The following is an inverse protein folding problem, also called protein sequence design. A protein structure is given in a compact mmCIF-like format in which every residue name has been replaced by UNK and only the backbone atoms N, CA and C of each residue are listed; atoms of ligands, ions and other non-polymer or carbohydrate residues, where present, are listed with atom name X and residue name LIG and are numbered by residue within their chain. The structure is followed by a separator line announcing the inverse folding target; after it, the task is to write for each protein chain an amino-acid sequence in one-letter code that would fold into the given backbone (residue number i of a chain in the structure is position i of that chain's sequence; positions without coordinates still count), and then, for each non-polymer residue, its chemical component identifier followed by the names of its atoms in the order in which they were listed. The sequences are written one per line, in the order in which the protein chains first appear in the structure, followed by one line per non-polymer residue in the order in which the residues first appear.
data_IF_515089198775
#
_entry.id   IF_515089198775
#
_cell.length_a   1.000
_cell.length_b   1.000
_cell.length_c   1.000
_cell.angle_alpha   90.00
_cell.angle_beta   90.00
_cell.angle_gamma   90.00
#
_symmetry.space_group_name_H-M   'P 1'
#
loop_
_entity.id
_entity.type
_entity.pdbx_description
1 polymer ?
#
# COMPACT_ATOMS: atom_id res chain seq x y z
N UNK A 1 -24.45 -20.61 8.54
CA UNK A 1 -23.67 -19.17 7.72
C UNK A 1 -24.36 -18.08 8.60
N UNK A 2 -23.41 -16.90 9.21
CA UNK A 2 -23.54 -15.28 10.50
C UNK A 2 -22.94 -15.16 9.65
N UNK A 3 -24.14 -13.78 9.65
CA UNK A 3 -23.78 -12.47 8.94
C UNK A 3 -23.50 -11.63 10.57
N UNK A 4 -22.18 -10.58 10.29
CA UNK A 4 -21.36 -10.31 11.45
C UNK A 4 -21.73 -8.65 11.10
N UNK A 5 -21.75 -7.84 9.57
CA UNK A 5 -21.83 -6.59 9.55
C UNK A 5 -23.28 -6.25 9.12
N UNK A 6 -24.28 -5.38 9.22
CA UNK A 6 -25.34 -4.99 8.33
C UNK A 6 -25.13 -3.83 8.31
N UNK A 7 -24.52 -2.80 8.03
CA UNK A 7 -24.37 -1.35 7.55
C UNK A 7 -24.92 -1.42 6.32
N UNK A 8 -25.30 -0.70 5.01
CA UNK A 8 -25.73 -0.46 4.04
C UNK A 8 -24.67 -0.09 3.24
N UNK A 9 -23.35 -0.52 3.25
CA UNK A 9 -22.13 -0.42 2.57
C UNK A 9 -21.35 -1.51 2.21
N UNK A 10 -20.24 -1.59 1.83
CA UNK A 10 -19.45 -2.12 1.41
C UNK A 10 -18.63 -2.84 2.39
N UNK A 11 -18.12 -4.12 2.55
CA UNK A 11 -17.21 -4.44 3.46
C UNK A 11 -16.06 -5.38 2.19
N UNK A 12 -15.09 -4.69 2.05
CA UNK A 12 -14.21 -5.09 1.31
C UNK A 12 -12.80 -5.73 1.75
N UNK A 13 -12.89 -7.44 1.82
CA UNK A 13 -11.84 -8.06 2.30
C UNK A 13 -10.31 -8.00 1.52
N UNK A 14 -9.69 -7.72 1.87
CA UNK A 14 -8.47 -8.17 0.90
C UNK A 14 -8.31 -9.66 0.73
N UNK A 15 -7.65 -9.87 -0.21
CA UNK A 15 -7.19 -11.68 -0.63
C UNK A 15 -6.61 -12.44 0.59
N UNK A 16 -5.65 -11.67 1.04
CA UNK A 16 -5.32 -12.37 1.80
C UNK A 16 -4.56 -11.46 3.80
N UNK A 17 -4.52 -12.20 4.75
CA UNK A 17 -4.22 -11.30 5.90
C UNK A 17 -5.04 -10.22 6.26
N UNK A 18 -6.53 -10.85 5.85
CA UNK A 18 -7.55 -9.82 7.02
C UNK A 18 -8.10 -10.41 8.12
N UNK A 19 -7.28 -11.23 8.73
CA UNK A 19 -7.89 -11.91 10.51
C UNK A 19 -6.52 -11.03 11.09
N UNK A 20 -6.66 -10.58 12.43
CA UNK A 20 -6.29 -10.69 13.65
C UNK A 20 -5.61 -11.71 14.20
N UNK A 21 -4.28 -12.09 14.75
CA UNK A 21 -3.64 -13.20 14.89
C UNK A 21 -4.51 -14.02 16.34
N UNK A 22 -5.42 -13.08 16.87
CA UNK A 22 -6.13 -13.64 17.85
C UNK A 22 -7.37 -14.39 17.03
N UNK A 23 -7.99 -14.15 15.61
CA UNK A 23 -8.68 -14.92 14.97
C UNK A 23 -10.42 -14.16 15.76
N UNK A 24 -10.27 -13.10 16.32
CA UNK A 24 -11.59 -12.47 16.63
C UNK A 24 -12.21 -11.24 16.04
N UNK A 25 -11.00 -10.70 15.16
CA UNK A 25 -11.70 -9.87 14.15
C UNK A 25 -11.16 -9.93 12.90
N UNK A 26 -12.04 -9.21 11.56
CA UNK A 26 -11.89 -9.28 10.58
C UNK A 26 -11.64 -7.72 10.02
N UNK A 27 -10.58 -7.74 9.36
CA UNK A 27 -10.33 -5.89 9.16
C UNK A 27 -10.90 -5.94 7.68
N UNK A 28 -10.98 -4.60 7.02
CA UNK A 28 -11.65 -4.53 5.63
C UNK A 28 -11.97 -3.20 5.59
N UNK A 29 -12.02 -3.12 4.12
CA UNK A 29 -12.24 -1.62 3.58
C UNK A 29 -13.74 -1.42 2.88
N UNK A 30 -13.87 0.12 2.59
CA UNK A 30 -15.20 0.48 2.16
C UNK A 30 -15.83 0.54 0.82
N UNK A 31 -14.33 -0.01 0.57
CA UNK A 31 -14.52 0.55 -1.55
C UNK A 31 -15.88 -0.72 -2.44
N UNK A 32 -16.46 0.02 -2.90
CA UNK A 32 -17.61 -0.56 -3.51
C UNK A 32 -17.12 -1.84 -4.32
N UNK A 33 -15.85 -2.18 -4.83
CA UNK A 33 -15.46 -2.86 -5.69
C UNK A 33 -13.77 -2.88 -5.53
N UNK A 34 -12.88 -4.27 -5.70
CA UNK A 34 -11.35 -3.87 -5.85
C UNK A 34 -10.59 -3.29 -7.23
N UNK A 35 -11.68 -2.95 -7.97
CA UNK A 35 -11.35 -2.36 -9.35
C UNK A 35 -11.65 -0.67 -8.78
N UNK A 36 -12.63 -0.33 -7.43
CA UNK A 36 -12.43 1.39 -7.12
C UNK A 36 -11.42 1.67 -6.40
N UNK A 37 -11.18 2.87 -6.04
CA UNK A 37 -10.45 3.47 -4.98
C UNK A 37 -10.85 4.42 -4.40
N UNK A 38 -12.53 4.13 -3.93
CA UNK A 38 -13.22 5.49 -3.48
C UNK A 38 -13.51 5.11 -1.77
N UNK A 39 -12.15 4.42 -1.14
CA UNK A 39 -12.43 3.93 0.08
C UNK A 39 -12.37 5.02 1.26
N UNK A 40 -13.34 5.40 1.71
CA UNK A 40 -13.28 6.35 3.55
C UNK A 40 -12.28 6.11 4.55
N UNK A 41 -12.78 4.68 4.85
CA UNK A 41 -12.40 4.03 5.98
C UNK A 41 -11.54 2.91 5.76
N UNK A 42 -10.57 2.56 6.84
CA UNK A 42 -10.04 1.10 7.35
C UNK A 42 -10.75 0.61 8.43
N UNK A 43 -11.55 -0.25 8.54
CA UNK A 43 -12.07 -1.11 9.82
C UNK A 43 -12.09 -1.99 9.85
N UNK A 44 -12.40 -2.65 11.42
CA UNK A 44 -12.56 -3.66 12.02
C UNK A 44 -13.96 -4.09 12.67
N UNK A 45 -14.29 -5.56 12.13
CA UNK A 45 -15.73 -6.03 12.89
C UNK A 45 -14.72 -7.36 13.86
N UNK A 46 -15.66 -7.28 15.20
CA UNK A 46 -15.63 -8.51 16.14
C UNK A 46 -16.29 -9.76 15.56
N UNK A 47 -16.32 -10.89 14.95
CA UNK A 47 -16.82 -12.08 14.31
C UNK A 47 -17.81 -12.48 15.50
N UNK A 48 -17.80 -12.09 16.97
CA UNK A 48 -18.40 -13.24 18.26
C UNK A 48 -19.74 -11.49 18.32
N UNK A 49 -19.36 -10.60 18.36
CA UNK A 49 -19.91 -9.56 19.45
C UNK A 49 -20.41 -9.02 18.09
N UNK A 50 -20.08 -8.46 16.66
CA UNK A 50 -20.55 -7.59 15.61
C UNK A 50 -19.93 -6.54 15.83
N UNK A 51 -19.48 -6.13 16.77
CA UNK A 51 -18.58 -4.42 17.01
C UNK A 51 -18.07 -4.62 16.24
N UNK A 52 -18.13 -3.22 15.67
CA UNK A 52 -17.20 -2.63 14.45
C UNK A 52 -16.56 -1.20 14.56
N UNK A 53 -15.20 -1.26 14.54
CA UNK A 53 -14.45 -0.03 14.80
C UNK A 53 -13.78 0.43 13.62
N UNK A 54 -13.51 1.56 13.59
CA UNK A 54 -12.66 2.52 12.82
C UNK A 54 -11.29 2.84 12.67
N UNK A 55 -10.57 2.00 12.63
CA UNK A 55 -8.82 2.32 12.68
C UNK A 55 -8.40 3.21 11.99
N UNK A 56 -9.14 3.59 10.90
CA UNK A 56 -8.78 4.96 10.32
C UNK A 56 -9.54 5.61 9.10
N UNK A 57 -9.19 7.33 9.30
CA UNK A 57 -10.12 7.68 8.05
C UNK A 57 -9.83 8.95 7.50
N UNK A 58 -9.49 8.40 6.23
CA UNK A 58 -8.84 9.53 5.20
C UNK A 58 -9.54 10.70 5.31
N UNK A 59 -8.40 11.88 5.36
CA UNK A 59 -8.69 13.39 5.10
C UNK A 59 -8.59 13.65 3.63
N UNK A 60 -8.35 15.25 3.58
CA UNK A 60 -7.90 16.00 2.75
C UNK A 60 -8.35 15.26 1.44
N UNK A 61 -10.23 14.98 0.96
CA UNK A 61 -10.00 14.17 0.08
C UNK A 61 -9.44 13.16 -1.22
N UNK A 62 -8.21 12.38 0.20
CA UNK A 62 -7.85 11.17 0.08
C UNK A 62 -8.61 9.84 0.14
N UNK A 63 -8.18 8.85 -0.54
CA UNK A 63 -9.28 8.03 -0.42
C UNK A 63 -7.79 6.51 0.15
N UNK A 64 -8.95 5.62 1.02
CA UNK A 64 -8.11 4.18 1.36
C UNK A 64 -8.58 2.98 1.18
N UNK A 65 -7.31 1.66 0.82
CA UNK A 65 -8.06 0.21 0.95
C UNK A 65 -7.22 -0.57 0.98
N UNK A 66 -7.43 -1.76 0.94
CA UNK A 66 -6.39 -2.99 0.54
C UNK A 66 -6.02 -2.84 1.34
N UNK A 67 -5.98 -3.40 3.15
CA UNK A 67 -5.61 -3.47 4.09
C UNK A 67 -5.22 -4.85 4.49
N UNK A 68 -3.86 -5.00 5.21
CA UNK A 68 -3.52 -6.33 5.53
C UNK A 68 -3.06 -6.14 6.99
N UNK A 69 -3.00 -7.33 7.64
CA UNK A 69 -2.57 -7.62 8.84
C UNK A 69 -1.42 -7.94 9.72
N UNK A 70 -0.75 -7.70 10.51
CA UNK A 70 0.55 -8.06 11.36
C UNK A 70 -0.03 -9.79 11.93
N UNK A 71 1.28 -10.54 11.25
CA UNK A 71 1.08 -11.87 11.79
C UNK A 71 0.51 -11.85 13.51
N UNK A 72 1.12 -11.01 14.28
CA UNK A 72 0.93 -11.49 16.05
C UNK A 72 0.70 -9.96 16.64
N UNK A 73 0.11 -9.08 16.20
CA UNK A 73 0.17 -8.00 17.23
C UNK A 73 -1.02 -7.52 16.07
N UNK A 74 -2.07 -6.33 17.05
CA UNK A 74 -2.75 -5.02 15.80
C UNK A 74 -2.07 -4.31 15.13
N UNK A 75 -1.56 -4.57 14.57
CA UNK A 75 -1.05 -3.29 13.38
C UNK A 75 -1.70 -3.89 11.90
N UNK A 76 -1.66 -2.55 11.30
CA UNK A 76 -2.46 -2.91 9.83
C UNK A 76 -1.13 -1.96 8.90
N UNK A 77 -1.38 -2.41 7.71
CA UNK A 77 -0.81 -1.96 6.41
C UNK A 77 -1.54 -1.86 5.28
N UNK A 78 -1.88 -0.57 4.72
CA UNK A 78 -3.32 0.03 3.76
C UNK A 78 -2.58 1.03 2.74
N UNK A 79 -2.76 0.68 1.59
CA UNK A 79 -2.66 1.83 0.51
C UNK A 79 -3.53 3.24 1.05
N UNK A 80 -2.78 4.15 0.47
CA UNK A 80 -3.07 5.24 0.84
C UNK A 80 -3.32 6.11 -0.38
N UNK A 81 -4.37 6.66 -0.68
CA UNK A 81 -4.41 7.82 -1.97
C UNK A 81 -3.75 9.03 -1.91
N UNK A 82 -3.17 10.11 -3.02
CA UNK A 82 -2.82 11.05 -2.25
C UNK A 82 -3.60 12.28 -1.74
N UNK A 83 -3.04 13.23 -0.83
CA UNK A 83 -4.25 14.38 -0.35
C UNK A 83 -4.02 15.50 -0.62
N UNK A 84 -4.99 16.03 -1.25
CA UNK A 84 -5.52 17.07 -1.66
C UNK A 84 -5.43 16.95 -2.96
N UNK A 85 -5.95 15.79 -3.13
CA UNK A 85 -5.85 16.00 -4.90
C UNK A 85 -6.26 16.79 -5.97
N UNK A 86 -5.65 16.48 -7.30
CA UNK A 86 -5.50 17.61 -8.11
C UNK A 86 -5.63 17.25 -9.42
N UNK A 87 -6.01 17.78 -10.59
CA UNK A 87 -5.78 17.37 -11.87
C UNK A 87 -4.63 16.52 -12.41
N UNK A 88 -3.72 17.10 -11.78
CA UNK A 88 -2.28 16.11 -12.36
C UNK A 88 -2.06 14.91 -11.36
N UNK A 89 -2.52 15.52 -9.86
CA UNK A 89 -1.92 14.47 -8.90
C UNK A 89 -3.34 13.72 -8.17
N UNK A 90 -4.07 13.06 -8.78
CA UNK A 90 -5.01 12.32 -8.18
C UNK A 90 -4.48 10.73 -8.03
N UNK A 91 -5.44 9.63 -7.27
CA UNK A 91 -5.27 8.55 -7.14
C UNK A 91 -4.62 7.53 -8.93
N UNK A 92 -3.33 7.17 -8.84
CA UNK A 92 -3.06 6.11 -10.08
C UNK A 92 -2.15 5.55 -8.97
N UNK A 93 -1.49 4.44 -9.87
CA UNK A 93 -0.71 3.08 -9.74
C UNK A 93 0.54 4.00 -8.92
N UNK A 94 0.93 4.80 -9.43
CA UNK A 94 2.54 5.66 -9.11
C UNK A 94 2.20 6.61 -8.24
N UNK A 95 0.65 7.07 -7.86
CA UNK A 95 0.74 8.10 -6.91
C UNK A 95 0.26 7.95 -5.53
N UNK A 96 -0.09 6.56 -5.06
CA UNK A 96 -0.32 5.96 -3.82
C UNK A 96 1.09 5.07 -2.84
N UNK A 97 0.78 5.22 -1.80
CA UNK A 97 1.74 4.80 -0.67
C UNK A 97 1.09 3.80 0.39
N UNK A 98 1.88 3.13 0.69
CA UNK A 98 1.93 2.46 2.00
C UNK A 98 1.79 3.25 3.37
N UNK A 99 1.14 2.96 4.32
CA UNK A 99 0.61 3.55 5.41
C UNK A 99 0.66 2.78 6.87
N UNK A 100 1.22 2.62 7.78
CA UNK A 100 0.72 1.51 8.65
C UNK A 100 0.33 2.26 9.93
N UNK A 101 -0.60 1.81 10.59
CA UNK A 101 -1.63 2.26 11.37
C UNK A 101 -1.38 1.41 12.90
N UNK A 102 -0.84 1.73 13.91
CA UNK A 102 -0.81 0.70 15.15
C UNK A 102 -0.90 1.36 16.60
N UNK A 103 -1.83 1.08 17.55
CA UNK A 103 -2.17 2.05 18.77
C UNK A 103 -2.44 2.89 18.87
N UNK A 104 -3.33 3.45 17.21
CA UNK A 104 -3.81 4.81 16.96
C UNK A 104 -2.94 6.22 16.14
N UNK A 105 -1.42 5.74 16.37
CA UNK A 105 -0.60 6.29 15.55
C UNK A 105 -0.74 5.98 14.20
N UNK A 106 -0.39 6.76 13.39
CA UNK A 106 -0.32 6.26 11.27
C UNK A 106 0.67 7.05 11.29
N UNK A 107 1.24 6.29 10.24
CA UNK A 107 2.40 7.49 9.28
C UNK A 107 2.85 6.59 8.33
N UNK A 108 3.49 7.17 7.20
CA UNK A 108 3.59 6.27 6.04
C UNK A 108 4.79 5.36 6.41
N UNK A 109 4.53 4.26 5.29
CA UNK A 109 5.41 3.24 5.44
C UNK A 109 6.73 3.87 4.39
N UNK A 110 6.52 3.78 3.15
CA UNK A 110 7.63 3.88 2.52
C UNK A 110 7.43 5.58 1.79
N UNK A 111 8.91 5.83 1.61
CA UNK A 111 8.91 7.51 1.36
C UNK A 111 8.82 7.47 -0.45
N UNK A 112 8.87 8.78 -0.90
CA UNK A 112 9.00 9.25 -1.98
C UNK A 112 9.48 10.44 -2.64
N UNK A 113 10.50 10.00 -3.14
CA UNK A 113 11.45 11.19 -4.26
C UNK A 113 11.19 11.11 -5.48
N UNK A 114 10.92 11.94 -5.91
CA UNK A 114 10.73 12.31 -7.44
C UNK A 114 11.41 13.29 -8.08
N UNK A 115 12.53 14.05 -7.39
CA UNK A 115 13.52 14.84 -7.42
C UNK A 115 15.20 14.34 -7.41
N UNK A 116 15.69 14.70 -8.94
CA UNK A 116 16.80 14.64 -8.53
C UNK A 116 17.96 15.30 -8.14
N UNK A 117 18.86 14.64 -7.49
CA UNK A 117 19.57 13.18 -6.84
C UNK A 117 18.56 12.69 -6.21
N UNK A 118 18.15 11.33 -6.26
CA UNK A 118 17.29 11.00 -5.52
C UNK A 118 18.01 10.49 -4.05
N UNK A 119 17.20 10.70 -3.43
CA UNK A 119 16.84 9.84 -1.77
C UNK A 119 17.21 8.05 -1.79
N UNK A 120 18.58 7.33 -1.21
CA UNK A 120 18.81 6.57 -1.43
C UNK A 120 17.62 5.89 0.07
N UNK A 121 16.71 4.32 -0.46
CA UNK A 121 15.86 4.22 0.18
C UNK A 121 13.96 4.91 -0.16
N UNK A 122 14.06 6.00 -0.50
CA UNK A 122 13.32 5.95 -1.09
C UNK A 122 12.51 5.39 -2.57
N UNK A 123 11.43 5.66 -2.84
CA UNK A 123 10.57 5.19 -4.06
C UNK A 123 10.73 6.48 -4.97
N UNK A 124 10.58 6.49 -6.12
CA UNK A 124 10.11 7.35 -6.98
C UNK A 124 8.78 7.35 -7.75
N UNK A 125 7.82 6.22 -6.56
CA UNK A 125 6.32 6.50 -7.44
C UNK A 125 5.70 5.43 -6.31
N UNK A 126 4.76 4.62 -6.93
CA UNK A 126 3.42 4.13 -5.52
C UNK A 126 3.71 3.14 -5.50
N UNK A 127 3.46 2.71 -4.11
CA UNK A 127 3.34 1.50 -3.86
C UNK A 127 1.79 0.87 -3.58
N UNK A 128 1.98 -0.50 -3.42
CA UNK A 128 0.56 -1.25 -3.62
C UNK A 128 0.43 -2.65 -2.93
N UNK A 129 -0.80 -3.45 -2.34
CA UNK A 129 -0.58 -4.37 -1.83
C UNK A 129 0.23 -4.99 -0.65
N UNK A 130 0.21 -4.03 0.35
CA UNK A 130 1.45 -3.76 1.22
C UNK A 130 1.25 -5.09 2.10
N UNK A 131 1.80 -6.04 1.99
CA UNK A 131 1.59 -7.91 3.07
C UNK A 131 3.09 -7.64 3.61
N UNK A 132 2.52 -8.07 5.01
CA UNK A 132 3.73 -8.28 6.22
C UNK A 132 4.21 -9.64 6.10
N UNK A 133 5.91 -9.98 5.77
CA UNK A 133 5.80 -11.14 6.26
C UNK A 133 5.89 -11.94 7.09
N UNK A 134 6.00 -13.04 7.34
CA UNK A 134 5.56 -14.25 8.57
C UNK A 134 5.98 -13.61 10.27
N UNK A 135 7.04 -12.90 9.59
CA UNK A 135 7.84 -12.41 11.03
C UNK A 135 7.50 -11.31 11.82
N UNK A 136 6.57 -10.27 10.37
CA UNK A 136 6.20 -8.89 10.96
C UNK A 136 7.00 -8.07 10.35
N UNK A 137 8.55 -8.52 10.63
CA UNK A 137 9.14 -7.32 10.05
C UNK A 137 9.42 -6.22 8.98
N UNK A 138 9.37 -7.45 7.66
CA UNK A 138 9.27 -7.00 6.44
C UNK A 138 8.16 -6.82 5.85
N UNK A 139 8.10 -5.53 4.58
CA UNK A 139 6.68 -6.07 4.08
C UNK A 139 6.60 -5.78 2.38
N UNK A 140 6.39 -6.25 1.53
CA UNK A 140 6.12 -6.72 0.34
C UNK A 140 5.45 -5.88 -0.14
N UNK A 141 5.49 -5.16 -1.57
CA UNK A 141 4.65 -4.68 -1.76
C UNK A 141 4.75 -4.45 -3.48
N UNK A 142 4.29 -4.32 -4.75
CA UNK A 142 4.03 -3.99 -5.94
C UNK A 142 3.87 -2.27 -5.95
N UNK A 143 5.12 -2.31 -7.15
CA UNK A 143 5.72 -0.72 -7.26
C UNK A 143 5.29 -0.62 -8.81
N UNK A 144 5.20 1.04 -8.66
CA UNK A 144 4.88 1.78 -10.24
C UNK A 144 6.20 3.21 -9.78
N UNK A 145 6.51 3.51 -10.79
CA UNK A 145 7.28 4.73 -11.10
C UNK A 145 6.74 5.81 -11.67
N UNK A 146 6.33 6.99 -11.05
CA UNK A 146 5.82 8.40 -11.88
C UNK A 146 7.15 9.11 -12.32
N UNK A 147 8.20 8.68 -12.02
CA UNK A 147 9.53 9.72 -12.87
C UNK A 147 9.73 9.01 -14.35
N UNK A 148 9.58 7.13 -14.13
CA UNK A 148 9.60 6.26 -15.38
C UNK A 148 7.88 6.68 -16.26
N UNK A 149 6.90 7.09 -15.92
CA UNK A 149 5.98 7.25 -16.15
C UNK A 149 5.86 8.81 -17.03
N UNK A 150 5.79 9.35 -16.35
CA UNK A 150 6.52 10.93 -16.78
C UNK A 150 7.76 11.07 -18.27
N UNK A 151 8.24 10.30 -17.85
CA UNK A 151 9.36 9.88 -19.12
C UNK A 151 8.60 9.44 -20.18
N UNK A 152 8.15 8.15 -19.75
CA UNK A 152 7.11 7.09 -20.90
C UNK A 152 6.04 6.37 -20.56
N UNK A 153 4.77 6.31 -20.44
CA UNK A 153 3.58 6.01 -20.40
C UNK A 153 4.19 3.94 -20.19
N UNK A 154 4.73 3.88 -20.84
CA UNK A 154 5.30 2.34 -21.46
C UNK A 154 6.50 1.73 -20.79
N UNK A 155 7.06 2.37 -19.77
CA UNK A 155 8.09 2.09 -18.80
C UNK A 155 7.29 1.92 -17.44
N UNK A 156 6.63 2.52 -17.17
CA UNK A 156 5.79 2.67 -16.21
C UNK A 156 5.00 1.37 -15.65
N UNK A 157 6.05 -0.05 -15.57
CA UNK A 157 5.84 -1.58 -15.48
C UNK A 157 5.64 -1.64 -13.99
N UNK A 158 4.92 -2.89 -13.78
CA UNK A 158 4.73 -3.18 -12.03
C UNK A 158 5.91 -3.99 -11.67
N UNK A 159 6.50 -3.49 -10.88
CA UNK A 159 7.43 -4.00 -10.38
C UNK A 159 7.22 -5.08 -8.77
N UNK A 160 7.91 -5.43 -7.84
CA UNK A 160 8.02 -5.66 -6.49
C UNK A 160 8.78 -4.92 -5.96
N UNK A 161 8.96 -4.52 -4.49
CA UNK A 161 9.93 -4.16 -3.48
C UNK A 161 9.46 -4.73 -2.09
N UNK A 162 10.56 -4.27 -1.13
CA UNK A 162 10.47 -4.68 0.10
C UNK A 162 11.06 -3.47 0.81
N UNK A 163 10.05 -2.94 1.82
CA UNK A 163 9.92 -2.79 3.31
C UNK A 163 10.69 -2.94 3.85
N UNK A 164 11.85 -3.00 4.44
CA UNK A 164 12.96 -3.38 4.92
C UNK A 164 12.52 -2.46 6.44
N UNK A 165 13.21 -2.91 7.56
CA UNK A 165 12.70 -1.80 8.94
C UNK A 165 13.86 -0.86 9.32
N UNK A 166 14.85 -0.39 8.82
CA UNK A 166 15.58 0.44 8.31
C UNK A 166 14.97 1.89 8.12
N UNK A 167 15.48 3.45 8.60
CA UNK A 167 14.93 4.65 8.87
C UNK A 167 14.68 5.35 10.08
N UNK A 168 14.00 6.75 9.73
CA UNK A 168 13.46 7.04 8.84
C UNK A 168 14.29 7.56 7.70
N UNK A 169 13.34 6.95 6.58
CA UNK A 169 13.60 7.73 5.04
C UNK A 169 13.16 9.11 4.39
N UNK A 170 13.53 10.32 4.82
CA UNK A 170 13.58 11.50 4.46
C UNK A 170 14.22 12.17 3.06
N UNK A 171 13.14 12.46 2.35
CA UNK A 171 14.10 13.08 1.34
C UNK A 171 14.09 14.77 1.40
N UNK A 172 14.36 15.27 0.82
CA UNK A 172 14.93 16.86 0.42
C UNK A 172 13.38 17.69 0.94
N UNK A 173 12.48 16.95 0.31
CA UNK A 173 11.36 17.74 -0.17
C UNK A 173 11.40 19.28 -1.12
N UNK A 174 12.05 18.22 -2.44
CA UNK A 174 11.81 19.45 -3.24
C UNK A 174 11.08 19.92 -4.35
N UNK A 175 10.19 18.78 -4.16
CA UNK A 175 8.81 18.88 -4.40
C UNK A 175 7.31 18.48 -3.99
N UNK A 176 6.66 19.11 -3.90
CA UNK A 176 5.17 19.23 -2.61
C UNK A 176 4.63 18.02 -2.68
N UNK A 177 4.95 17.39 -3.94
CA UNK A 177 4.37 15.94 -3.64
C UNK A 177 4.88 14.58 -2.45
N UNK A 178 6.50 15.16 -2.62
CA UNK A 178 7.24 14.52 -2.27
C UNK A 178 6.86 14.21 -0.67
N UNK A 179 7.41 13.07 0.26
CA UNK A 179 7.16 12.74 1.36
C UNK A 179 8.26 11.64 2.40
N UNK A 180 8.41 11.64 3.32
CA UNK A 180 9.29 10.74 4.26
C UNK A 180 8.02 9.29 4.66
N UNK A 181 9.19 8.53 4.93
CA UNK A 181 8.41 7.18 5.34
C UNK A 181 9.19 6.43 6.46
N UNK A 182 8.66 5.66 7.27
CA UNK A 182 9.42 5.11 8.10
C UNK A 182 10.61 3.98 7.75
N UNK A 183 10.13 3.16 6.70
CA UNK A 183 11.11 1.96 5.86
C UNK A 183 11.91 2.72 4.98
N UNK A 184 13.12 1.98 4.80
CA UNK A 184 13.83 2.08 3.49
C UNK A 184 13.27 0.76 2.23
N UNK A 185 12.97 1.78 1.38
CA UNK A 185 12.77 0.36 0.26
C UNK A 185 13.28 -0.04 -0.56
N UNK A 186 13.34 -1.11 -0.58
CA UNK A 186 13.93 -1.53 -1.98
C UNK A 186 13.02 -2.32 -3.18
N UNK A 187 13.54 -1.81 -4.79
CA UNK A 187 13.23 -2.73 -5.40
C UNK A 187 13.73 -4.02 -5.80
N UNK A 188 13.22 -5.56 -5.99
CA UNK A 188 13.30 -6.41 -5.69
C UNK A 188 13.13 -7.45 -7.12
N UNK A 189 12.63 -6.88 -8.22
CA UNK A 189 12.53 -6.88 -9.69
C UNK A 189 12.68 -5.81 -10.50
N UNK A 190 13.21 -6.21 -11.11
CA UNK A 190 13.28 -5.34 -13.20
C UNK A 190 12.58 -5.92 -14.14
N UNK A 191 11.59 -4.80 -14.43
CA UNK A 191 11.04 -5.50 -15.50
C UNK A 191 11.14 -4.23 -16.98
N UNK A 192 10.86 -4.58 -18.05
CA UNK A 192 11.34 -4.56 -19.43
C UNK A 192 9.74 -4.74 -20.34
N UNK A 193 9.74 -3.08 -20.97
CA UNK A 193 8.67 -3.33 -22.04
C UNK A 193 8.79 -4.20 -23.01
N UNK A 194 9.85 -4.76 -23.23
CA UNK A 194 10.36 -5.79 -24.56
C UNK A 194 11.36 -7.17 -23.99
N UNK A 195 10.83 -7.83 -22.78
CA UNK A 195 11.41 -9.18 -23.00
C UNK A 195 12.46 -9.75 -24.04
N UNK A 196 13.04 -9.60 -23.76
CA UNK A 196 13.87 -10.82 -24.92
C UNK A 196 13.73 -12.19 -24.89
N UNK A 197 13.11 -12.95 -25.61
CA UNK A 197 12.72 -14.60 -26.14
C UNK A 197 14.00 -15.24 -25.46
N UNK A 198 13.59 -16.25 -24.61
CA UNK A 198 14.68 -16.80 -23.49
C UNK A 198 15.86 -16.58 -22.77
N UNK A 199 15.80 -15.26 -21.95
CA UNK A 199 16.19 -14.49 -21.53
C UNK A 199 15.53 -14.78 -19.68
N UNK A 200 15.90 -14.59 -19.15
CA UNK A 200 15.04 -13.98 -17.93
C UNK A 200 14.64 -12.61 -17.48
N UNK A 201 14.37 -11.75 -18.53
CA UNK A 201 13.94 -10.65 -18.30
C UNK A 201 12.22 -10.86 -18.51
N UNK A 202 11.69 -10.02 -17.65
CA UNK A 202 10.05 -10.19 -17.31
C UNK A 202 9.51 -8.56 -17.80
N UNK A 203 8.43 -8.56 -18.32
CA UNK A 203 7.44 -7.64 -18.40
C UNK A 203 6.66 -7.45 -17.25
N UNK A 204 6.06 -7.97 -16.36
CA UNK A 204 5.63 -7.48 -15.33
C UNK A 204 6.01 -8.47 -14.01
N UNK A 205 6.07 -7.69 -12.36
CA UNK A 205 6.01 -8.65 -11.46
C UNK A 205 4.71 -7.87 -10.80
N UNK A 206 3.96 -8.76 -10.17
CA UNK A 206 2.26 -8.25 -9.80
C UNK A 206 1.53 -9.62 -8.66
N UNK A 207 0.99 -8.71 -8.16
CA UNK A 207 -0.04 -9.36 -6.88
C UNK A 207 0.88 -10.37 -5.69
N UNK A 208 0.29 -10.50 -4.64
CA UNK A 208 0.68 -10.25 -3.54
C UNK A 208 1.57 -12.15 -3.20
N UNK A 209 2.40 -12.31 -2.47
CA UNK A 209 2.52 -12.92 -1.83
C UNK A 209 4.26 -13.53 -1.98
N UNK A 210 5.22 -12.38 -2.02
CA UNK A 210 6.46 -12.17 -2.31
C UNK A 210 7.72 -12.60 -0.81
N UNK A 211 6.90 -12.69 0.10
CA UNK A 211 7.37 -12.84 1.44
C UNK A 211 6.80 -14.04 2.00
N UNK A 212 7.77 -15.22 1.90
CA UNK A 212 7.58 -16.08 3.04
C UNK A 212 8.64 -17.09 3.61
#
# INVERSE_FOLDING_TARGET
MKQVTFAPRHHQLTNTRAWTADSRWLVFDVRPSGASFTGETIERVNVETGKVEILYRAGQGAYVGVVTVHPSIDKYVFIHGPENPDERWHYDFHHRRGVVSWQGDTHNLDAMDISAPYTPGALRGGSHVHVFSPSGEFVSFTYNDHVLHERDPALDLRNVGVAVPYGPVAPRGDHPREYGGSHWCVLVSRTTPTPAPGSDEINRAYEEGWVG
#
